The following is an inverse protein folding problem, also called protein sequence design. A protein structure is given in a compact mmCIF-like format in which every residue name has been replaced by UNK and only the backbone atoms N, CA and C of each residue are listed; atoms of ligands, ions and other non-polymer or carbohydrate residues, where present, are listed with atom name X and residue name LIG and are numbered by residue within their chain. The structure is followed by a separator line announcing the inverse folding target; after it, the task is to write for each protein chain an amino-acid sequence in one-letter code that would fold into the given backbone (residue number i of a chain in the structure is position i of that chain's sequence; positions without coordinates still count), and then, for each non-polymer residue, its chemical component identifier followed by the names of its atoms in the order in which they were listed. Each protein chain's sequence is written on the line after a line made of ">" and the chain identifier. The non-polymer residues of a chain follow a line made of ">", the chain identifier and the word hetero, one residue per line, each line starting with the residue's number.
data_IF_119430476314
#
_entry.id   IF_119430476314
#
_cell.length_a   1.000
_cell.length_b   1.000
_cell.length_c   1.000
_cell.angle_alpha   90.00
_cell.angle_beta   90.00
_cell.angle_gamma   90.00
#
_symmetry.space_group_name_H-M   'P 1'
#
loop_
_entity.id
_entity.type
_entity.pdbx_description
1 polymer ?
#
# COMPACT_ATOMS: atom_id res chain seq x y z
N UNK A 1 3.05 -5.82 1.94
CA UNK A 1 3.18 -4.77 2.49
C UNK A 1 4.56 -4.37 2.35
N UNK A 2 5.23 -5.29 3.44
CA UNK A 2 6.60 -4.89 3.74
C UNK A 2 7.61 -4.18 2.44
N UNK A 3 7.36 -5.58 1.05
CA UNK A 3 8.03 -5.56 -0.35
C UNK A 3 7.72 -4.11 -0.78
N UNK A 4 6.19 -4.16 -1.03
CA UNK A 4 6.18 -2.32 -1.68
C UNK A 4 6.19 -1.14 -1.00
N UNK A 5 6.47 -1.35 0.01
CA UNK A 5 6.79 0.02 0.81
C UNK A 5 8.38 -0.02 0.65
N UNK A 6 9.27 -1.30 0.43
CA UNK A 6 10.59 -0.93 0.54
C UNK A 6 10.69 -0.58 -0.98
N UNK A 7 9.63 -1.00 -1.82
CA UNK A 7 10.17 -0.37 -3.48
C UNK A 7 9.74 0.98 -3.39
N UNK A 8 8.75 1.49 -2.61
CA UNK A 8 8.66 2.76 -2.33
C UNK A 8 9.72 3.54 -1.97
N UNK A 9 10.63 3.44 -1.21
CA UNK A 9 11.31 4.01 -0.35
C UNK A 9 12.63 4.03 -1.70
N UNK A 10 12.82 2.76 -2.08
CA UNK A 10 14.16 2.91 -3.37
C UNK A 10 13.86 3.67 -4.42
N UNK A 11 12.53 3.81 -4.92
CA UNK A 11 12.16 4.98 -5.81
C UNK A 11 12.05 6.29 -5.32
N UNK A 12 11.70 6.31 -4.08
CA UNK A 12 11.94 7.89 -3.72
C UNK A 12 13.45 8.30 -3.57
N UNK A 13 14.59 7.44 -3.77
CA UNK A 13 15.79 7.47 -3.07
C UNK A 13 16.69 7.91 -4.79
N UNK A 14 15.68 6.82 -5.66
CA UNK A 14 16.41 6.74 -6.98
C UNK A 14 16.08 8.28 -7.87
N UNK A 15 14.86 8.89 -7.60
CA UNK A 15 14.28 10.25 -8.10
C UNK A 15 15.35 10.76 -7.28
N UNK A 16 15.55 11.07 -6.10
CA UNK A 16 16.28 11.87 -5.42
C UNK A 16 17.88 12.15 -6.04
N UNK A 17 18.53 10.99 -6.32
CA UNK A 17 19.92 10.68 -6.97
C UNK A 17 19.29 11.62 -8.31
N UNK A 18 19.12 10.94 -8.83
CA UNK A 18 18.07 12.01 -10.19
C UNK A 18 18.15 13.22 -10.58
N UNK A 19 17.15 13.84 -9.32
CA UNK A 19 17.31 15.45 -9.24
C UNK A 19 18.29 15.78 -9.17
N UNK A 20 19.38 15.34 -8.54
CA UNK A 20 20.80 15.87 -8.31
C UNK A 20 22.11 15.73 -9.34
N UNK A 21 21.61 14.75 -10.34
CA UNK A 21 22.04 14.39 -11.35
C UNK A 21 21.79 15.34 -12.09
N UNK A 22 20.26 16.14 -12.25
CA UNK A 22 19.88 17.03 -13.42
C UNK A 22 20.58 18.34 -12.75
N UNK A 23 20.58 18.11 -11.96
CA UNK A 23 20.72 19.80 -11.35
C UNK A 23 22.18 20.14 -11.71
N UNK A 24 23.20 19.06 -11.81
CA UNK A 24 24.32 19.15 -12.11
C UNK A 24 24.84 19.07 -13.83
N UNK A 25 23.56 18.89 -14.76
CA UNK A 25 23.46 19.13 -15.96
C UNK A 25 23.73 17.60 -16.73
N UNK A 26 23.84 16.13 -15.68
CA UNK A 26 24.24 15.04 -15.89
C UNK A 26 22.79 14.13 -16.35
N UNK A 27 21.51 14.67 -15.80
CA UNK A 27 20.49 14.02 -16.38
C UNK A 27 19.50 14.70 -17.60
N UNK A 28 18.45 14.32 -17.58
CA UNK A 28 17.45 14.53 -18.67
C UNK A 28 16.00 15.01 -18.06
N UNK A 29 15.20 16.04 -19.06
CA UNK A 29 13.67 16.08 -18.17
C UNK A 29 13.37 14.80 -18.72
N UNK A 30 13.35 13.89 -19.95
CA UNK A 30 13.03 12.52 -20.02
C UNK A 30 13.53 11.43 -18.43
N UNK A 31 14.53 11.38 -18.01
CA UNK A 31 14.73 10.63 -17.17
C UNK A 31 14.03 11.06 -15.86
N UNK A 32 14.11 12.30 -15.22
CA UNK A 32 13.56 12.66 -14.13
C UNK A 32 12.14 12.28 -14.39
N UNK A 33 11.35 12.50 -15.55
CA UNK A 33 9.61 11.95 -15.66
C UNK A 33 9.88 10.74 -15.15
N UNK A 34 10.72 9.57 -16.11
CA UNK A 34 10.77 8.22 -15.88
C UNK A 34 10.88 8.05 -14.39
N UNK A 35 11.62 8.43 -13.45
CA UNK A 35 11.70 8.62 -12.06
C UNK A 35 10.72 8.80 -11.19
N UNK A 36 10.08 9.86 -11.63
CA UNK A 36 9.04 10.34 -10.93
C UNK A 36 7.85 9.06 -11.35
N UNK A 37 7.68 9.02 -12.62
CA UNK A 37 6.51 7.75 -12.54
C UNK A 37 6.98 6.42 -12.40
N UNK A 38 7.41 6.15 -12.06
CA UNK A 38 8.10 4.73 -11.17
C UNK A 38 7.91 5.06 -9.70
N UNK A 39 8.26 6.15 -9.11
CA UNK A 39 7.73 6.39 -7.84
C UNK A 39 6.01 6.48 -7.37
N UNK A 40 5.66 6.93 -8.62
CA UNK A 40 3.87 7.21 -8.45
C UNK A 40 3.27 5.94 -8.85
N UNK A 41 3.93 4.61 -9.20
CA UNK A 41 3.71 3.49 -9.56
C UNK A 41 3.98 2.72 -7.99
N UNK A 42 4.99 2.70 -7.55
CA UNK A 42 5.63 2.05 -6.21
C UNK A 42 4.88 2.52 -5.33
N UNK A 43 4.07 3.80 -5.05
CA UNK A 43 3.15 4.02 -4.22
C UNK A 43 1.90 3.75 -4.54
N UNK A 44 1.41 3.36 -5.61
CA UNK A 44 -0.03 2.68 -5.94
C UNK A 44 0.05 1.44 -5.59
N UNK A 45 1.31 0.30 -5.74
CA UNK A 45 1.56 -0.76 -5.44
C UNK A 45 1.34 -0.70 -3.88
N UNK A 46 1.98 0.21 -3.09
CA UNK A 46 1.98 0.18 -1.56
C UNK A 46 0.68 0.58 -1.33
N UNK A 47 -0.07 1.00 -1.83
CA UNK A 47 -1.64 1.36 -1.07
C UNK A 47 -2.48 0.02 -1.79
N UNK A 48 -2.58 -0.47 -2.84
CA UNK A 48 -3.36 -1.58 -3.27
C UNK A 48 -2.47 -3.18 -2.33
N UNK A 49 -1.46 -2.95 -1.52
CA UNK A 49 -0.60 -3.97 -1.01
C UNK A 49 -1.36 -3.84 0.65
N UNK A 50 -1.68 -2.62 1.25
CA UNK A 50 -2.14 -2.59 2.20
C UNK A 50 -3.54 -2.70 2.15
N UNK A 51 -4.55 -2.57 1.23
CA UNK A 51 -6.26 -3.24 0.94
C UNK A 51 -6.35 -4.46 0.93
N UNK A 52 -4.82 -5.03 -0.06
CA UNK A 52 -5.05 -6.50 -0.09
C UNK A 52 -5.16 -7.20 1.28
N UNK A 53 -3.72 -6.58 2.19
CA UNK A 53 -3.71 -7.00 3.72
C UNK A 53 -5.06 -6.88 4.48
N UNK A 54 -6.01 -5.47 4.22
CA UNK A 54 -6.99 -5.46 5.00
C UNK A 54 -7.96 -6.32 4.69
N UNK A 55 -8.18 -6.57 3.41
CA UNK A 55 -9.36 -7.85 2.81
C UNK A 55 -8.74 -9.06 3.56
N UNK A 56 -7.58 -9.74 3.17
CA UNK A 56 -6.85 -10.95 3.86
C UNK A 56 -7.59 -10.84 5.36
N UNK A 57 -7.28 -9.71 6.21
CA UNK A 57 -7.83 -9.82 7.52
C UNK A 57 -9.19 -9.71 7.33
N UNK A 58 -9.95 -9.13 6.86
CA UNK A 58 -11.23 -9.22 6.88
C UNK A 58 -12.05 -10.84 6.85
N UNK A 59 -11.36 -11.75 5.73
CA UNK A 59 -11.80 -12.62 5.27
C UNK A 59 -10.97 -13.50 6.49
N UNK A 60 -10.11 -13.68 7.17
CA UNK A 60 -9.87 -14.77 8.11
C UNK A 60 -10.63 -14.32 9.10
N UNK A 61 -10.89 -13.12 9.50
CA UNK A 61 -12.29 -13.05 10.50
C UNK A 61 -13.31 -13.27 10.30
N UNK A 62 -13.83 -13.77 8.96
CA UNK A 62 -15.37 -14.53 8.60
C UNK A 62 -15.03 -15.80 8.64
N UNK A 63 -13.53 -16.32 7.97
CA UNK A 63 -13.16 -17.96 7.87
C UNK A 63 -13.06 -18.62 9.70
N UNK A 64 -12.58 -18.14 10.66
CA UNK A 64 -12.91 -17.90 11.62
C UNK A 64 -14.39 -17.73 12.53
N UNK A 65 -14.52 -17.23 12.28
CA UNK A 65 -16.45 -16.89 12.81
C UNK A 65 -16.24 -15.63 14.08
N UNK A 66 -14.66 -15.36 14.06
CA UNK A 66 -14.53 -14.14 15.29
C UNK A 66 -15.27 -12.77 14.42
N UNK A 67 -15.71 -12.17 13.42
CA UNK A 67 -16.24 -11.18 12.60
C UNK A 67 -16.80 -10.34 13.70
N UNK A 68 -18.03 -10.97 14.18
CA UNK A 68 -19.10 -10.48 14.93
C UNK A 68 -18.60 -9.89 16.65
N UNK A 69 -17.64 -10.84 17.25
CA UNK A 69 -16.54 -10.20 17.98
C UNK A 69 -15.22 -9.46 18.12
N UNK A 70 -14.69 -9.69 16.94
CA UNK A 70 -13.98 -8.66 16.82
C UNK A 70 -14.73 -7.08 16.32
N UNK A 71 -15.95 -7.01 16.08
CA UNK A 71 -16.59 -6.11 15.73
C UNK A 71 -17.35 -5.35 16.67
N UNK A 72 -17.55 -6.17 18.20
CA UNK A 72 -18.57 -5.96 19.37
C UNK A 72 -19.33 -6.53 19.24
N UNK A 73 -20.04 -7.31 18.11
CA UNK A 73 -21.84 -7.46 17.66
C UNK A 73 -22.00 -8.52 18.58
N UNK A 74 -23.09 -8.32 19.03
CA UNK A 74 -23.76 -9.13 20.23
C UNK A 74 -24.77 -9.74 19.34
N UNK A 75 -25.44 -10.56 18.87
CA UNK A 75 -26.51 -10.89 18.65
C UNK A 75 -27.38 -11.46 19.55
N UNK A 76 -28.35 -10.81 19.76
CA UNK A 76 -29.37 -11.12 20.73
C UNK A 76 -30.48 -12.20 19.87
N UNK A 77 -30.79 -13.24 20.23
CA UNK A 77 -32.05 -14.15 19.42
C UNK A 77 -33.63 -13.71 20.22
N UNK A 78 -34.25 -13.06 18.69
CA UNK A 78 -35.68 -12.86 19.53
C UNK A 78 -36.41 -14.07 20.09
N UNK A 79 -36.52 -13.73 21.48
CA UNK A 79 -36.88 -14.93 22.01
C UNK A 79 -38.87 -14.97 21.86
N UNK A 80 -39.17 -15.91 20.85
CA UNK A 80 -40.60 -15.76 20.54
C UNK A 80 -40.91 -15.74 21.80
N UNK A 81 -42.55 -15.76 22.03
CA UNK A 81 -43.34 -15.53 23.62
C UNK A 81 -43.64 -17.26 23.34
#
# INVERSE_FOLDING_TARGET
>A
VLAARTERENAELQLTGEQRLYQVGRSTTFLLFQRQNALANARNLELRAETDYNKALADLQRATSTTLRANNIIVETPTVP
#
